data_IF_599767768618
#
_entry.id   IF_599767768618
#
_cell.length_a   1.000
_cell.length_b   1.000
_cell.length_c   1.000
_cell.angle_alpha   90.00
_cell.angle_beta   90.00
_cell.angle_gamma   90.00
#
_symmetry.space_group_name_H-M   'P 1'
#
loop_
_entity.id
_entity.type
_entity.pdbx_description
1 polymer ?
#
# COMPACT_ATOMS: atom_id res chain seq x y z
N UNK A 1 2.69 -10.58 0.70
CA UNK A 1 2.86 -9.24 -0.05
C UNK A 1 3.37 -9.01 -1.53
N UNK A 2 3.54 -9.98 -2.02
CA UNK A 2 4.31 -10.26 -3.37
C UNK A 2 3.29 -9.75 -4.56
N UNK A 3 1.82 -9.62 -4.62
CA UNK A 3 1.02 -8.84 -5.29
C UNK A 3 1.49 -7.39 -5.50
N UNK A 4 1.50 -6.96 -4.45
CA UNK A 4 1.63 -5.73 -4.25
C UNK A 4 2.95 -4.92 -4.81
N UNK A 5 4.07 -5.99 -4.73
CA UNK A 5 5.13 -5.62 -5.45
C UNK A 5 4.81 -5.57 -7.03
N UNK A 6 4.28 -6.77 -7.68
CA UNK A 6 3.81 -7.10 -8.90
C UNK A 6 2.80 -6.11 -9.32
N UNK A 7 1.72 -5.28 -8.72
CA UNK A 7 1.52 -4.68 -8.85
C UNK A 7 1.95 -2.65 -9.49
N UNK A 8 3.09 -2.71 -8.41
CA UNK A 8 3.45 -1.21 -7.95
C UNK A 8 5.04 -1.69 -8.93
N UNK A 9 6.06 -2.68 -9.36
CA UNK A 9 6.97 -2.85 -10.04
C UNK A 9 7.90 -2.66 -8.90
N UNK A 10 7.88 -2.68 -7.75
CA UNK A 10 8.82 -1.94 -6.91
C UNK A 10 8.90 -3.04 -5.62
N UNK A 11 9.76 -2.89 -4.59
CA UNK A 11 10.09 -3.36 -3.26
C UNK A 11 9.26 -3.11 -2.36
N UNK A 12 8.78 -3.82 -1.85
CA UNK A 12 7.79 -3.55 -0.50
C UNK A 12 8.54 -2.98 0.29
N UNK A 13 9.83 -3.00 0.95
CA UNK A 13 10.46 -2.61 1.40
C UNK A 13 11.01 -1.11 1.23
N UNK A 14 10.91 -0.73 -0.17
CA UNK A 14 11.45 0.35 -1.03
C UNK A 14 10.50 1.48 0.16
N UNK A 15 11.66 2.99 0.20
CA UNK A 15 10.94 3.29 1.51
C UNK A 15 10.25 4.65 -0.07
N UNK A 16 9.07 5.16 0.38
CA UNK A 16 8.05 5.82 -0.72
C UNK A 16 8.33 7.55 -0.40
N UNK A 17 8.46 8.34 -1.13
CA UNK A 17 8.06 9.73 -0.76
C UNK A 17 7.10 10.77 -0.87
N UNK A 18 6.06 9.86 -1.23
CA UNK A 18 4.86 10.22 -1.04
C UNK A 18 4.07 10.85 -0.01
N UNK A 19 4.07 11.82 -0.04
CA UNK A 19 3.49 12.58 1.38
C UNK A 19 3.57 12.08 2.30
N UNK A 20 3.00 11.54 3.30
CA UNK A 20 3.61 11.09 4.68
C UNK A 20 4.02 9.79 4.59
N UNK A 21 3.80 8.98 3.60
CA UNK A 21 3.56 7.84 3.95
C UNK A 21 5.32 7.15 3.32
N UNK A 22 5.43 6.23 4.32
CA UNK A 22 7.36 5.82 4.21
C UNK A 22 7.68 4.20 3.78
N UNK A 23 6.46 3.77 3.77
CA UNK A 23 6.00 2.02 3.74
C UNK A 23 5.69 1.70 2.27
N UNK A 24 5.62 1.15 1.24
CA UNK A 24 4.43 1.16 0.06
C UNK A 24 3.48 0.41 0.44
N UNK A 25 2.93 -0.88 1.36
CA UNK A 25 1.57 -1.36 1.62
C UNK A 25 0.87 -0.53 2.65
N UNK A 26 1.59 0.66 2.99
CA UNK A 26 0.75 1.49 3.76
C UNK A 26 -0.48 2.34 2.59
N UNK A 27 0.65 3.30 1.97
CA UNK A 27 0.30 3.91 0.84
C UNK A 27 -0.93 3.08 0.25
N UNK A 28 -0.14 2.04 -0.28
CA UNK A 28 -1.64 1.44 -1.28
C UNK A 28 -2.79 0.67 -0.99
N UNK A 29 -2.50 0.80 0.93
CA UNK A 29 -3.81 0.52 1.36
C UNK A 29 -5.00 2.07 1.60
N UNK A 30 -4.29 2.91 1.45
CA UNK A 30 -4.97 4.68 1.74
C UNK A 30 -5.28 4.57 0.39
N UNK A 31 -4.74 4.35 -0.73
CA UNK A 31 -5.10 4.44 -2.14
C UNK A 31 -6.23 4.01 -2.43
N UNK A 32 -5.83 2.36 -2.05
CA UNK A 32 -7.18 1.79 -2.13
C UNK A 32 -8.50 1.99 -1.22
N UNK A 33 -8.58 2.69 -0.74
CA UNK A 33 -9.52 3.11 0.69
C UNK A 33 -10.14 4.66 0.03
N UNK A 34 -9.16 5.08 -0.59
CA UNK A 34 -9.32 6.73 -1.06
C UNK A 34 -10.32 6.14 -2.52
N UNK A 35 -9.98 4.97 -3.32
CA UNK A 35 -10.32 4.48 -4.65
C UNK A 35 -9.39 5.00 -5.41
N UNK A 36 -8.44 5.65 -5.60
CA UNK A 36 -7.34 5.94 -6.33
C UNK A 36 -6.22 5.04 -6.52
N UNK A 37 -6.71 4.03 -7.11
CA UNK A 37 -5.70 2.56 -7.81
C UNK A 37 -4.66 3.26 -8.65
N UNK A 38 -5.06 4.10 -9.65
CA UNK A 38 -4.03 4.27 -10.80
C UNK A 38 -2.74 4.63 -10.20
N UNK A 39 -2.45 5.19 -9.39
CA UNK A 39 -1.23 5.43 -8.50
C UNK A 39 -0.83 4.47 -8.25
N UNK A 40 -0.95 3.24 -7.96
CA UNK A 40 -0.20 2.20 -7.26
C UNK A 40 0.30 1.40 -8.29
N UNK A 41 -0.35 1.54 -9.87
CA UNK A 41 0.59 0.43 -11.27
C UNK A 41 1.87 0.77 -11.50
N UNK A 42 2.93 0.31 -11.48
CA UNK A 42 3.92 0.15 -12.07
C UNK A 42 4.28 1.15 -13.06
N UNK A 43 5.28 2.38 -12.79
CA UNK A 43 5.40 3.20 -13.93
C UNK A 43 6.01 2.76 -15.57
N UNK A 44 6.65 1.18 -15.47
CA UNK A 44 7.03 1.23 -16.71
C UNK A 44 5.76 0.31 -18.11
N UNK A 45 4.35 0.15 -16.81
CA UNK A 45 3.36 0.20 -18.11
C UNK A 45 2.88 1.03 -18.44
N UNK A 46 3.11 2.19 -18.12
CA UNK A 46 3.04 3.84 -19.00
C UNK A 46 1.25 3.82 -18.54
N UNK A 47 0.14 3.43 -17.81
CA UNK A 47 -0.96 3.19 -17.09
C UNK A 47 -1.92 2.41 -18.14
N UNK A 48 -1.13 1.39 -18.90
CA UNK A 48 -1.54 0.07 -19.74
C UNK A 48 -2.57 -0.93 -18.66
N UNK A 49 -3.16 -0.21 -18.19
CA UNK A 49 -3.78 -1.41 -17.18
C UNK A 49 -5.44 -1.30 -17.51
N UNK A 50 -6.08 -1.98 -16.93
CA UNK A 50 -7.48 -2.39 -17.05
C UNK A 50 -8.00 -1.60 -15.63
N UNK A 51 -8.63 -0.61 -15.29
CA UNK A 51 -8.79 -0.13 -14.17
C UNK A 51 -9.79 -0.98 -13.02
N UNK A 52 -10.90 -1.67 -13.73
CA UNK A 52 -11.56 -2.74 -13.27
C UNK A 52 -10.85 -3.63 -12.42
N UNK A 53 -10.22 -4.58 -13.17
CA UNK A 53 -8.77 -6.07 -12.42
C UNK A 53 -7.90 -4.76 -12.11
N UNK A 54 -7.17 -3.86 -11.84
CA UNK A 54 -6.32 -3.13 -11.01
C UNK A 54 -6.70 -2.95 -10.02
N UNK A 55 -8.34 -2.15 -10.30
CA UNK A 55 -9.03 -2.40 -8.73
C UNK A 55 -9.28 -3.03 -7.32
N UNK A 56 -9.51 -4.34 -8.32
CA UNK A 56 -9.54 -5.78 -7.74
C UNK A 56 -8.65 -6.48 -7.00
N UNK A 57 -7.82 -6.24 -7.86
CA UNK A 57 -5.89 -6.08 -7.39
C UNK A 57 -5.46 -6.14 -6.17
N UNK A 58 -5.78 -4.47 -6.20
CA UNK A 58 -5.21 -4.13 -5.43
C UNK A 58 -5.74 -4.43 -3.97
N UNK A 59 -7.26 -4.17 -4.11
CA UNK A 59 -8.50 -4.56 -2.86
C UNK A 59 -7.72 -5.97 -2.39
N UNK A 60 -7.78 -6.92 -3.05
CA UNK A 60 -7.27 -8.63 -2.83
C UNK A 60 -5.66 -8.54 -2.03
N UNK A 61 -4.73 -7.50 -2.96
CA UNK A 61 -3.13 -7.83 -2.01
C UNK A 61 -3.48 -6.72 -0.69
N UNK A 62 -4.99 -6.08 -0.78
CA UNK A 62 -4.91 -5.44 0.62
C UNK A 62 -5.29 -6.22 1.89
N UNK A 63 -6.78 -6.93 1.10
CA UNK A 63 -6.86 -8.08 1.96
C UNK A 63 -6.29 -9.15 2.93
N UNK A 64 -5.44 -9.80 2.26
CA UNK A 64 -4.43 -10.82 2.43
C UNK A 64 -3.46 -9.66 3.52
N UNK A 65 -2.86 -8.78 3.41
CA UNK A 65 -2.24 -8.29 4.75
C UNK A 65 -2.96 -7.50 5.81
N UNK A 66 -4.14 -7.82 6.36
CA UNK A 66 -5.35 -7.62 7.49
C UNK A 66 -4.65 -7.93 8.53
N UNK A 67 -4.30 -7.18 10.11
CA UNK A 67 -3.64 -7.62 10.86
C UNK A 67 -4.95 -9.18 11.12
N UNK A 68 -5.75 -9.37 11.64
CA UNK A 68 -6.45 -10.06 11.62
C UNK A 68 -6.40 -11.44 10.48
N UNK A 69 -6.17 -12.37 11.28
CA UNK A 69 -5.96 -13.66 10.23
C UNK A 69 -7.08 -14.36 9.55
N UNK A 70 -8.39 -14.23 10.44
CA UNK A 70 -9.38 -14.60 9.77
C UNK A 70 -9.88 -13.69 9.12
N UNK A 71 -9.58 -12.32 8.66
CA UNK A 71 -10.20 -11.50 7.75
C UNK A 71 -9.43 -11.77 6.34
N UNK A 72 -8.37 -12.88 6.91
CA UNK A 72 -7.52 -12.88 5.11
C UNK A 72 -7.98 -13.86 4.49
N UNK A 73 -8.53 -13.38 3.06
CA UNK A 73 -9.27 -14.84 2.43
C UNK A 73 -7.53 -16.07 1.93
N UNK A 74 -8.42 -17.33 2.29
CA UNK A 74 -7.91 -18.21 1.67
C UNK A 74 -7.03 -18.06 0.37
N UNK A 75 -6.29 -19.06 0.18
CA UNK A 75 -5.28 -18.91 -0.93
C UNK A 75 -6.47 -19.09 -2.14
N UNK A 76 -7.72 -19.92 -2.00
CA UNK A 76 -8.76 -20.28 -3.14
C UNK A 76 -9.78 -19.04 -3.56
N UNK A 77 -10.09 -18.56 -2.08
CA UNK A 77 -10.27 -17.29 -2.59
C UNK A 77 -9.92 -16.16 -3.56
N UNK A 78 -9.04 -16.02 -3.01
CA UNK A 78 -7.52 -14.91 -3.42
C UNK A 78 -7.90 -15.49 -5.39
N UNK A 79 -7.42 -16.13 -5.52
CA UNK A 79 -8.05 -16.67 -6.83
C UNK A 79 -9.33 -16.70 -7.76
N UNK A 80 -10.16 -16.71 -6.92
CA UNK A 80 -11.83 -16.78 -7.75
C UNK A 80 -12.08 -15.13 -7.65
N UNK A 81 -11.25 -13.98 -6.56
CA UNK A 81 -11.80 -12.67 -6.50
C UNK A 81 -10.73 -12.29 -7.78
N UNK A 82 -9.54 -12.47 -7.93
CA UNK A 82 -8.40 -12.33 -8.83
C UNK A 82 -9.10 -12.73 -10.38
N UNK A 83 -9.70 -13.78 -10.87
CA UNK A 83 -10.29 -14.09 -12.05
C UNK A 83 -11.67 -13.24 -11.91
N UNK A 84 -12.12 -12.73 -11.06
CA UNK A 84 -13.63 -11.64 -11.39
C UNK A 84 -14.73 -12.50 -10.93
N UNK A 85 -14.56 -13.98 -10.20
CA UNK A 85 -15.59 -14.73 -10.31
C UNK A 85 -16.26 -14.09 -8.91
N UNK A 86 -15.71 -13.90 -7.69
CA UNK A 86 -16.00 -13.37 -6.89
C UNK A 86 -15.93 -12.01 -6.74
N UNK A 87 -16.60 -11.12 -6.30
CA UNK A 87 -16.65 -9.89 -5.59
C UNK A 87 -16.05 -9.35 -4.74
N UNK A 88 -15.41 -7.97 -4.63
CA UNK A 88 -14.29 -7.97 -3.72
C UNK A 88 -14.57 -6.36 -2.94
N UNK A 89 -14.78 -6.55 -1.58
CA UNK A 89 -15.19 -5.36 -0.82
C UNK A 89 -14.02 -4.05 -1.02
N UNK A 90 -14.30 -2.91 -0.12
CA UNK A 90 -13.06 -2.48 0.12
C UNK A 90 -12.54 -2.33 1.28
N UNK A 91 -10.99 -2.95 1.58
CA UNK A 91 -10.25 -3.47 2.64
C UNK A 91 -10.21 -2.30 3.54
N UNK A 92 -10.53 -2.18 4.74
CA UNK A 92 -10.07 -1.62 5.47
C UNK A 92 -8.46 -0.95 6.06
N UNK A 93 -7.74 -0.22 6.07
CA UNK A 93 -6.13 -0.19 6.22
C UNK A 93 -6.21 -0.34 7.65
N UNK A 94 -5.01 -1.27 7.31
CA UNK A 94 -4.37 -2.34 8.60
C UNK A 94 -3.89 -1.10 9.65
N UNK A 95 -3.88 -1.27 10.85
CA UNK A 95 -3.82 -0.82 11.81
C UNK A 95 -2.44 -0.62 12.55
N UNK A 96 -1.64 -2.09 11.92
CA UNK A 96 -0.23 -2.12 12.36
C UNK A 96 0.65 -1.32 11.16
N UNK A 97 -0.10 -1.01 10.03
CA UNK A 97 0.96 -0.15 9.29
C UNK A 97 0.39 1.74 9.20
N UNK A 98 -0.41 1.55 10.20
CA UNK A 98 -0.60 3.59 10.49
C UNK A 98 0.73 3.85 11.17
N UNK A 99 1.80 3.47 11.83
CA UNK A 99 3.01 3.57 12.36
C UNK A 99 3.67 4.19 11.25
N UNK A 100 3.77 3.72 9.96
CA UNK A 100 4.58 4.35 9.10
C UNK A 100 3.97 5.10 8.06
N UNK A 101 3.09 6.51 8.95
CA UNK A 101 2.59 7.26 8.20
C UNK A 101 3.16 8.69 8.88
N UNK A 102 3.71 9.12 8.63
CA UNK A 102 4.25 10.68 9.57
C UNK A 102 5.57 10.53 9.98
N UNK A 103 6.43 9.45 9.73
CA UNK A 103 7.93 9.55 10.00
C UNK A 103 8.82 10.91 10.30
N UNK A 104 8.42 11.34 9.04
CA UNK A 104 9.73 12.57 8.27
C UNK A 104 9.84 13.61 9.23
N UNK A 105 8.54 14.30 10.28
CA UNK A 105 8.65 15.43 10.87
C UNK A 105 9.89 15.30 12.47
N UNK A 106 9.99 14.32 12.73
CA UNK A 106 10.55 13.87 13.97
C UNK A 106 12.44 13.64 14.01
N UNK A 107 12.48 13.72 12.90
CA UNK A 107 14.06 13.69 12.95
C UNK A 107 14.98 14.96 12.49
N UNK A 108 14.43 15.85 11.87
CA UNK A 108 14.86 17.09 11.97
C UNK A 108 14.85 18.21 12.68
N UNK A 109 14.47 18.27 13.88
CA UNK A 109 14.82 18.84 15.14
C UNK A 109 15.17 18.74 16.24
N UNK A 110 16.18 17.20 16.01
CA UNK A 110 16.95 17.13 17.19
C UNK A 110 18.69 17.50 16.49
N UNK A 111 18.89 17.40 15.58
CA UNK A 111 20.56 18.04 14.79
C UNK A 111 20.30 19.51 14.97
N UNK A 112 19.81 20.67 15.46
CA UNK A 112 20.04 21.89 15.45
C UNK A 112 20.12 22.36 16.80
N UNK A 113 20.16 21.59 18.07
CA UNK A 113 20.23 21.98 19.55
C UNK A 113 21.50 21.67 19.56
N UNK A 114 22.91 22.49 18.93
CA UNK A 114 24.07 21.97 19.55
C UNK A 114 24.92 23.08 18.62
N UNK A 115 24.91 24.04 17.77
CA UNK A 115 25.79 25.29 17.57
C UNK A 115 25.35 26.18 18.01
N UNK A 116 25.71 26.77 19.64
CA UNK A 116 25.99 28.38 20.06
C UNK A 116 27.08 28.83 20.02
N UNK A 117 27.93 29.36 19.24
CA UNK A 117 29.53 30.16 19.52
C UNK A 117 28.84 30.75 21.18
N UNK A 118 30.24 30.54 21.60
CA UNK A 118 30.48 31.59 22.10
C UNK A 118 32.05 32.06 22.44
#
# INVERSE_FOLDING_TARGET
MVLLEIIAGRRNSEKIKEGKFTYFPIYAAVKVNEGDVMCLLDSSLEGNAEVGQLNRTCRVACWCIQDAEDHRPMMGQVVRMLEGVMDVEVPPVPRSLQNYVGIEDSISEDLNISISPM
#
